data_IF_404590437126
#
_entry.id   IF_404590437126
#
_cell.length_a   1.000
_cell.length_b   1.000
_cell.length_c   1.000
_cell.angle_alpha   90.00
_cell.angle_beta   90.00
_cell.angle_gamma   90.00
#
_symmetry.space_group_name_H-M   'P 1'
#
loop_
_entity.id
_entity.type
_entity.pdbx_description
1 polymer ?
#
# COMPACT_ATOMS: atom_id res chain seq x y z
N UNK A 1 4.63 4.26 1.06
CA UNK A 1 3.50 3.95 0.11
C UNK A 1 4.51 2.18 -0.37
N UNK A 2 3.70 1.55 -0.38
CA UNK A 2 4.17 0.71 -1.03
C UNK A 2 3.32 0.51 -2.95
N UNK A 3 4.61 0.04 -3.49
CA UNK A 3 4.14 0.49 -4.99
C UNK A 3 3.19 -0.69 -5.46
N UNK A 4 2.36 -0.38 -6.46
CA UNK A 4 1.77 -1.16 -7.27
C UNK A 4 2.40 -2.91 -7.64
N UNK A 5 3.81 -2.31 -7.88
CA UNK A 5 4.38 -3.82 -8.32
C UNK A 5 4.66 -4.50 -7.27
N UNK A 6 5.43 -3.89 -6.30
CA UNK A 6 5.40 -4.83 -4.64
C UNK A 6 3.81 -5.55 -4.33
N UNK A 7 3.04 -4.48 -4.15
CA UNK A 7 1.53 -5.24 -4.18
C UNK A 7 1.09 -6.24 -4.95
N UNK A 8 1.54 -6.33 -6.34
CA UNK A 8 1.25 -7.23 -7.10
C UNK A 8 1.87 -8.97 -6.66
N UNK A 9 3.33 -8.38 -6.90
CA UNK A 9 4.34 -9.43 -5.99
C UNK A 9 4.15 -9.69 -4.91
N UNK A 10 3.62 -9.30 -4.26
CA UNK A 10 2.83 -10.06 -2.65
C UNK A 10 1.81 -11.12 -2.93
N UNK A 11 0.90 -10.15 -3.81
CA UNK A 11 0.02 -11.78 -3.67
C UNK A 11 0.04 -12.76 -4.75
N UNK A 12 0.91 -12.73 -5.97
CA UNK A 12 1.60 -13.56 -6.51
C UNK A 12 2.26 -14.60 -5.76
N UNK A 13 3.13 -14.26 -4.83
CA UNK A 13 3.72 -14.99 -4.21
C UNK A 13 2.49 -15.63 -2.92
N UNK A 14 1.75 -14.98 -2.53
CA UNK A 14 1.19 -15.24 -1.68
C UNK A 14 -0.12 -16.47 -2.36
N UNK A 15 -0.31 -16.42 -3.61
CA UNK A 15 -0.90 -17.42 -4.16
C UNK A 15 -0.44 -18.76 -4.88
N UNK A 16 1.50 -18.76 -4.39
CA UNK A 16 2.05 -19.73 -4.50
C UNK A 16 1.84 -20.42 -2.86
N UNK A 17 1.18 -19.93 -2.37
CA UNK A 17 0.97 -20.63 -0.59
C UNK A 17 2.52 -20.43 -0.35
N UNK A 18 2.97 -19.48 -0.12
CA UNK A 18 4.37 -18.97 0.59
C UNK A 18 3.46 -18.21 1.83
N UNK A 19 4.65 -18.65 2.98
CA UNK A 19 4.16 -17.86 4.63
C UNK A 19 4.32 -16.57 4.46
N UNK A 20 3.68 -15.07 5.37
CA UNK A 20 4.02 -14.05 5.02
C UNK A 20 5.26 -13.44 5.35
N UNK A 21 5.64 -14.37 6.37
CA UNK A 21 7.26 -13.91 6.78
C UNK A 21 8.22 -14.58 5.35
N UNK A 22 8.00 -15.19 4.82
CA UNK A 22 8.71 -15.98 3.57
C UNK A 22 8.91 -14.77 2.53
N UNK A 23 7.68 -14.39 2.39
CA UNK A 23 7.27 -12.87 1.27
C UNK A 23 7.91 -11.64 1.48
N UNK A 24 7.55 -11.62 3.33
CA UNK A 24 8.43 -10.53 2.97
C UNK A 24 9.60 -10.18 3.73
N UNK A 25 10.63 -11.57 4.01
CA UNK A 25 11.89 -11.84 3.22
C UNK A 25 12.35 -11.40 2.26
N UNK A 26 11.75 -11.88 0.99
CA UNK A 26 12.08 -12.17 -0.49
C UNK A 26 11.83 -10.81 -1.21
N UNK A 27 10.44 -9.92 -0.60
CA UNK A 27 10.76 -8.60 -1.09
C UNK A 27 10.80 -7.72 -0.11
N UNK A 28 11.57 -7.91 0.86
CA UNK A 28 12.43 -7.06 1.98
C UNK A 28 11.70 -5.82 2.42
N UNK A 29 10.21 -6.46 2.50
CA UNK A 29 9.10 -5.55 3.65
C UNK A 29 8.93 -5.75 4.57
N UNK A 30 8.10 -4.90 5.49
CA UNK A 30 7.72 -5.63 6.94
C UNK A 30 6.56 -6.57 6.99
N UNK A 31 6.55 -7.19 7.86
CA UNK A 31 5.40 -8.24 7.94
C UNK A 31 3.78 -7.42 7.83
N UNK A 32 3.46 -6.30 8.52
CA UNK A 32 2.48 -5.40 8.16
C UNK A 32 2.53 -4.82 6.96
N UNK A 33 3.30 -4.39 6.20
CA UNK A 33 2.70 -4.39 4.87
C UNK A 33 2.45 -5.88 4.26
N UNK A 34 2.68 -6.63 3.94
CA UNK A 34 2.76 -7.97 3.46
C UNK A 34 0.85 -8.07 4.01
N UNK A 35 0.83 -7.79 5.20
CA UNK A 35 -0.98 -7.88 5.71
C UNK A 35 -1.98 -7.35 5.29
N UNK A 36 -1.32 -6.07 5.08
CA UNK A 36 -2.00 -4.76 4.50
C UNK A 36 -2.53 -5.02 3.29
N UNK A 37 -1.16 -5.25 2.58
CA UNK A 37 -1.38 -5.86 1.07
C UNK A 37 -2.55 -6.69 1.02
N UNK A 38 -2.32 -8.00 1.55
CA UNK A 38 -3.39 -9.05 1.40
C UNK A 38 -4.68 -8.57 1.79
N UNK A 39 -4.86 -7.58 3.01
CA UNK A 39 -6.13 -6.97 3.68
C UNK A 39 -6.75 -6.52 2.21
N UNK A 40 -5.71 -5.67 1.51
CA UNK A 40 -6.68 -5.07 0.53
C UNK A 40 -6.82 -5.54 -0.87
N UNK A 41 -7.96 -5.90 -1.13
CA UNK A 41 -8.25 -6.39 -2.87
C UNK A 41 -8.03 -5.78 -3.71
N UNK A 42 -7.65 -4.52 -3.48
CA UNK A 42 -7.72 -3.14 -4.19
C UNK A 42 -6.12 -3.05 -4.21
N UNK A 43 -5.78 -2.61 -5.33
CA UNK A 43 -4.01 -2.21 -5.78
C UNK A 43 -3.84 -0.73 -4.98
N UNK A 44 -2.69 -0.82 -4.47
CA UNK A 44 -2.97 0.56 -3.78
C UNK A 44 -3.02 1.78 -4.49
N UNK A 45 -3.86 2.18 -4.99
CA UNK A 45 -3.99 4.15 -5.27
C UNK A 45 -3.47 4.75 -4.50
N UNK A 46 -2.58 5.81 -4.74
CA UNK A 46 -2.29 6.80 -4.53
C UNK A 46 -2.91 8.42 -4.93
N UNK A 47 -4.64 8.17 -4.14
CA UNK A 47 -5.32 9.42 -4.10
C UNK A 47 -4.57 10.64 -3.45
N UNK A 48 -4.86 11.72 -4.09
CA UNK A 48 -4.17 13.45 -3.47
C UNK A 48 -4.88 13.07 -2.35
N UNK A 49 -4.91 13.52 -0.98
CA UNK A 49 -5.76 13.54 0.09
C UNK A 49 -6.44 14.90 -0.42
N UNK A 50 -7.88 14.90 -0.30
CA UNK A 50 -8.69 15.47 -0.40
C UNK A 50 -8.34 17.14 0.36
N UNK A 51 -7.70 18.15 -0.61
CA UNK A 51 -7.58 19.48 0.16
C UNK A 51 -8.58 20.11 1.17
N UNK A 52 -7.44 19.72 2.62
CA UNK A 52 -8.15 20.39 3.65
C UNK A 52 -8.34 21.57 3.47
N UNK A 53 -9.62 22.91 3.78
CA UNK A 53 -9.42 24.23 3.66
C UNK A 53 -8.22 24.59 4.89
N UNK A 54 -7.35 25.43 4.01
CA UNK A 54 -6.16 26.09 4.51
C UNK A 54 -6.87 27.37 4.66
N UNK A 55 -6.01 27.83 6.25
CA UNK A 55 -6.11 28.42 6.87
C UNK A 55 -6.60 30.47 5.86
N UNK A 56 -6.12 30.43 4.74
CA UNK A 56 -5.46 31.11 3.54
C UNK A 56 -6.47 31.19 2.64
N UNK A 57 -7.50 29.89 2.78
CA UNK A 57 -8.62 30.42 1.65
C UNK A 57 -9.78 31.26 2.17
N UNK A 58 -9.64 31.62 3.62
CA UNK A 58 -10.70 32.86 3.83
C UNK A 58 -9.96 34.54 3.51
N UNK A 59 -9.19 34.34 2.64
CA UNK A 59 -7.67 35.32 2.60
C UNK A 59 -7.92 35.47 0.79
N UNK A 60 -7.75 34.22 -0.17
CA UNK A 60 -7.92 34.11 -1.62
C UNK A 60 -9.31 34.88 -1.75
N UNK A 61 -9.03 36.17 -2.28
CA UNK A 61 -10.06 37.26 -2.90
C UNK A 61 -9.08 37.47 -4.51
#
# INVERSE_FOLDING_TARGET
MISMEYWAEIRFLRQQSLSIRAIASQVGCAKKTVERALASNRPPQYRKREGVASAFDAYEE
#
